data_IF_948094863538
#
_entry.id   IF_948094863538
#
_cell.length_a   1.000
_cell.length_b   1.000
_cell.length_c   1.000
_cell.angle_alpha   90.00
_cell.angle_beta   90.00
_cell.angle_gamma   90.00
#
_symmetry.space_group_name_H-M   'P 1'
#
loop_
_entity.id
_entity.type
_entity.pdbx_description
1 polymer ?
#
# COMPACT_ATOMS: atom_id res chain seq x y z
N UNK A 1 -1.70 -3.92 4.03
CA UNK A 1 -2.26 -5.39 3.79
C UNK A 1 -1.08 -5.42 2.58
N UNK A 2 -0.98 -4.90 1.88
CA UNK A 2 0.21 -5.15 0.69
C UNK A 2 1.37 -5.57 0.96
N UNK A 3 1.97 -4.95 2.49
CA UNK A 3 3.23 -5.68 2.47
C UNK A 3 3.43 -6.63 3.22
N UNK A 4 2.09 -7.03 4.37
CA UNK A 4 2.17 -8.58 4.82
C UNK A 4 1.55 -9.77 4.07
N UNK A 5 0.30 -8.92 2.89
CA UNK A 5 -0.34 -9.86 2.07
C UNK A 5 0.12 -10.58 0.96
N UNK A 6 0.68 -9.91 0.34
CA UNK A 6 0.98 -9.48 -0.69
C UNK A 6 2.82 -9.60 -1.37
N UNK A 7 3.39 -9.19 -0.44
CA UNK A 7 4.95 -8.91 -0.04
C UNK A 7 5.35 -7.92 -1.12
N UNK A 8 4.55 -7.07 -1.11
CA UNK A 8 5.04 -5.62 -2.04
C UNK A 8 4.82 -4.54 -0.90
N UNK A 9 6.08 -4.02 -0.44
CA UNK A 9 6.60 -3.24 0.09
C UNK A 9 6.65 -1.63 -0.44
N UNK A 10 5.91 -0.89 -0.13
CA UNK A 10 5.44 0.40 -0.50
C UNK A 10 5.26 1.55 0.43
N UNK A 11 5.25 2.88 -0.56
CA UNK A 11 4.97 4.04 0.24
C UNK A 11 2.90 3.96 0.14
N UNK A 12 2.62 5.23 1.00
CA UNK A 12 1.27 5.09 1.27
C UNK A 12 0.53 5.68 -0.10
N UNK A 13 0.91 6.24 -1.16
CA UNK A 13 0.74 6.58 -2.47
C UNK A 13 0.35 5.30 -3.19
N UNK A 14 1.30 4.55 -3.14
CA UNK A 14 0.79 2.65 -3.86
C UNK A 14 -0.25 2.42 -3.15
N UNK A 15 -0.59 2.14 -1.90
CA UNK A 15 -1.37 1.87 -0.97
C UNK A 15 -2.81 2.36 -2.02
N UNK A 16 -2.93 4.00 -1.71
CA UNK A 16 -3.99 4.53 -2.22
C UNK A 16 -4.36 4.20 -3.78
N UNK A 17 -3.60 4.01 -4.46
CA UNK A 17 -3.91 3.47 -6.22
C UNK A 17 -4.19 2.30 -5.78
N UNK A 18 -3.44 1.18 -5.15
CA UNK A 18 -4.14 -0.01 -5.40
C UNK A 18 -5.35 -0.60 -4.93
N UNK A 19 -5.92 0.60 -3.64
CA UNK A 19 -6.85 0.75 -3.19
C UNK A 19 -8.16 0.89 -4.25
N UNK A 20 -7.85 1.91 -4.82
CA UNK A 20 -8.55 2.53 -5.89
C UNK A 20 -8.94 1.99 -7.00
N UNK A 21 -7.87 0.65 -7.40
CA UNK A 21 -7.71 0.03 -8.47
C UNK A 21 -8.68 -1.19 -7.85
N UNK A 22 -8.59 -1.71 -6.90
CA UNK A 22 -9.55 -2.80 -6.19
C UNK A 22 -11.21 -2.47 -6.03
N UNK A 23 -11.04 -1.25 -5.84
CA UNK A 23 -12.43 -0.46 -6.03
C UNK A 23 -13.34 -0.46 -7.50
N UNK A 24 -12.72 0.27 -8.64
CA UNK A 24 -12.75 0.09 -9.63
C UNK A 24 -13.07 -1.55 -10.60
N UNK A 25 -12.24 -2.41 -10.15
CA UNK A 25 -12.12 -3.99 -10.65
C UNK A 25 -13.31 -4.57 -9.97
N UNK A 26 -14.23 -4.22 -9.23
CA UNK A 26 -15.35 -4.39 -8.76
C UNK A 26 -16.79 -4.18 -9.20
N UNK A 27 -16.44 -2.73 -10.42
CA UNK A 27 -17.54 -2.48 -11.08
C UNK A 27 -17.03 -2.88 -12.36
N UNK A 28 -16.32 -3.75 -12.72
CA UNK A 28 -15.89 -3.75 -13.98
C UNK A 28 -16.51 -5.03 -14.72
N UNK A 29 -16.93 -5.73 -15.75
CA UNK A 29 -17.36 -6.67 -16.04
C UNK A 29 -16.04 -8.10 -16.47
N UNK A 30 -15.40 -7.01 -17.32
CA UNK A 30 -14.35 -7.43 -17.70
C UNK A 30 -12.74 -6.44 -18.06
N UNK A 31 -11.59 -6.87 -18.13
CA UNK A 31 -10.53 -5.84 -18.27
C UNK A 31 -9.22 -6.30 -17.43
N UNK A 32 -8.33 -5.33 -17.55
CA UNK A 32 -6.83 -5.37 -17.02
C UNK A 32 -7.13 -4.02 -16.29
N UNK A 33 -6.15 -3.31 -14.96
CA UNK A 33 -6.02 -2.10 -14.67
C UNK A 33 -4.47 -2.24 -13.88
N UNK A 34 -4.21 -1.36 -14.57
CA UNK A 34 -2.49 -1.16 -13.99
C UNK A 34 -2.37 -0.30 -13.20
N UNK A 35 -1.53 -0.69 -12.28
CA UNK A 35 -1.23 0.41 -11.16
C UNK A 35 0.51 0.75 -10.86
N UNK A 36 0.62 1.96 -10.49
CA UNK A 36 1.96 2.36 -10.64
C UNK A 36 2.19 2.40 -8.68
N UNK A 37 3.38 1.64 -8.30
CA UNK A 37 3.92 2.42 -7.45
C UNK A 37 5.26 2.64 -7.46
N UNK A 38 4.81 3.79 -6.90
CA UNK A 38 6.28 5.01 -7.28
C UNK A 38 7.33 4.59 -6.55
N UNK A 39 7.18 4.27 -5.37
CA UNK A 39 8.87 3.90 -4.26
C UNK A 39 7.88 2.67 -3.56
N UNK A 40 9.77 2.18 -3.12
CA UNK A 40 9.56 1.38 -1.72
C UNK A 40 9.55 2.34 -0.24
N UNK A 41 8.58 1.20 0.45
CA UNK A 41 8.06 1.55 1.55
C UNK A 41 9.29 1.55 2.68
N UNK A 42 10.54 1.36 2.39
CA UNK A 42 11.98 1.82 3.33
C UNK A 42 11.87 3.22 3.75
N UNK A 43 11.51 4.23 2.46
CA UNK A 43 11.48 5.18 2.67
C UNK A 43 10.48 6.37 3.92
N UNK A 44 9.85 5.37 4.05
CA UNK A 44 8.70 5.68 5.03
C UNK A 44 8.98 4.96 6.21
N UNK A 45 10.08 4.75 6.45
CA UNK A 45 9.57 3.87 7.89
C UNK A 45 10.01 4.92 9.22
N UNK A 46 10.44 6.05 8.86
CA UNK A 46 10.68 7.22 9.98
C UNK A 46 9.43 8.07 9.90
N UNK A 47 8.51 8.25 9.20
CA UNK A 47 7.27 8.52 9.31
C UNK A 47 6.02 7.92 10.18
N UNK A 48 4.98 8.62 9.77
CA UNK A 48 3.61 7.60 10.84
C UNK A 48 3.28 6.46 9.99
N UNK A 49 3.63 6.49 9.13
CA UNK A 49 2.90 5.33 7.93
C UNK A 49 2.96 3.68 8.31
N UNK A 50 4.30 3.92 9.43
CA UNK A 50 4.38 2.39 9.57
C UNK A 50 4.61 2.61 11.48
N UNK A 51 4.39 3.50 12.13
CA UNK A 51 4.60 3.94 13.28
C UNK A 51 3.73 2.96 14.54
N UNK A 52 2.65 2.25 13.61
CA UNK A 52 2.04 0.99 14.72
C UNK A 52 2.55 -0.03 14.47
N UNK A 53 3.39 -0.52 13.42
CA UNK A 53 3.81 -1.60 13.20
C UNK A 53 5.21 -1.97 13.37
N UNK A 54 6.03 -0.97 13.49
CA UNK A 54 7.02 -0.53 14.58
C UNK A 54 7.09 -0.81 16.12
N UNK A 55 7.01 -2.24 16.68
CA UNK A 55 5.91 -2.42 17.71
C UNK A 55 6.45 -1.74 18.87
N UNK A 56 5.04 -1.73 19.50
CA UNK A 56 5.60 -1.22 21.02
C UNK A 56 6.66 -0.29 21.90
N UNK A 57 6.64 0.52 21.03
CA UNK A 57 7.84 1.30 22.23
C UNK A 57 7.20 3.07 22.25
N UNK A 58 7.02 2.91 24.19
CA UNK A 58 6.34 3.80 24.16
C UNK A 58 6.87 5.28 24.00
N UNK A 59 6.23 6.86 24.18
CA UNK A 59 7.33 7.72 23.60
C UNK A 59 7.92 7.83 24.59
#
# INVERSE_FOLDING_TARGET
>A
KLATSEGVFVGMSSGAAVAGALHMAKKMDSGIIVVILPDRGERYLSTTLFRSVCGKCPP
#
